data_IF_344212412959
#
_entry.id   IF_344212412959
#
_cell.length_a   1.000
_cell.length_b   1.000
_cell.length_c   1.000
_cell.angle_alpha   90.00
_cell.angle_beta   90.00
_cell.angle_gamma   90.00
#
_symmetry.space_group_name_H-M   'P 1'
#
loop_
_entity.id
_entity.type
_entity.pdbx_description
1 polymer ?
#
# COMPACT_ATOMS: atom_id res chain seq x y z
N UNK A 1 18.34 16.77 19.14
CA UNK A 1 17.43 16.14 18.58
C UNK A 1 17.06 16.88 17.82
N UNK A 2 16.93 16.43 16.31
CA UNK A 2 15.79 17.33 15.49
C UNK A 2 14.37 17.08 15.76
N UNK A 3 13.43 18.31 15.83
CA UNK A 3 12.54 18.41 16.23
C UNK A 3 11.43 17.20 15.11
N UNK A 4 11.14 15.85 15.47
CA UNK A 4 10.63 15.29 14.55
C UNK A 4 9.11 16.32 14.01
N UNK A 5 8.98 16.61 12.74
CA UNK A 5 7.87 17.07 11.86
C UNK A 5 7.28 16.10 11.81
N UNK A 6 5.79 15.75 12.83
CA UNK A 6 4.63 14.89 12.37
C UNK A 6 3.90 15.09 11.06
N UNK A 7 3.79 16.39 10.52
CA UNK A 7 3.24 16.79 9.34
C UNK A 7 3.86 16.43 7.97
N UNK A 8 5.48 16.37 8.17
CA UNK A 8 6.04 16.27 7.13
C UNK A 8 6.22 14.70 6.99
N UNK A 9 6.42 13.82 8.02
CA UNK A 9 5.92 12.31 8.13
C UNK A 9 4.49 12.28 7.67
N UNK A 10 3.39 12.39 8.28
CA UNK A 10 2.04 11.80 8.16
C UNK A 10 2.39 12.26 5.97
N UNK A 11 2.18 13.38 5.95
CA UNK A 11 2.61 13.44 3.90
C UNK A 11 3.55 12.42 3.08
N UNK A 12 4.70 12.13 3.84
CA UNK A 12 5.29 11.33 3.23
C UNK A 12 5.15 9.69 3.14
N UNK A 13 4.59 9.48 4.38
CA UNK A 13 3.61 7.80 4.27
C UNK A 13 2.35 8.03 3.35
N UNK A 14 1.62 9.23 3.47
CA UNK A 14 0.80 9.64 2.72
C UNK A 14 0.51 9.59 0.85
N UNK A 15 1.65 10.20 0.85
CA UNK A 15 2.51 10.50 -0.28
C UNK A 15 2.56 8.30 -1.10
N UNK A 16 3.64 8.18 0.02
CA UNK A 16 3.95 6.47 -0.24
C UNK A 16 2.91 5.25 -0.84
N UNK A 17 1.62 5.71 -0.01
CA UNK A 17 0.85 5.01 0.04
C UNK A 17 -0.01 4.94 -1.49
N UNK A 18 0.10 5.88 -2.39
CA UNK A 18 0.12 5.54 -3.88
C UNK A 18 1.62 5.33 -4.14
N UNK A 19 2.58 5.93 -4.12
CA UNK A 19 3.90 5.60 -4.86
C UNK A 19 4.71 4.26 -5.15
N UNK A 20 3.86 3.32 -3.74
CA UNK A 20 4.96 2.40 -4.07
C UNK A 20 3.64 0.91 -4.01
N UNK A 21 2.71 1.35 -4.48
CA UNK A 21 1.76 0.17 -5.24
C UNK A 21 1.94 0.27 -6.97
N UNK A 22 1.52 1.86 -7.11
CA UNK A 22 2.29 2.45 -8.19
C UNK A 22 3.38 1.95 -9.38
N UNK A 23 4.29 1.90 -8.46
CA UNK A 23 5.84 1.52 -8.50
C UNK A 23 5.83 0.11 -8.76
N UNK A 24 4.98 -0.47 -8.24
CA UNK A 24 5.20 -2.32 -8.45
C UNK A 24 4.66 -2.44 -9.33
N UNK A 25 3.19 -1.67 -9.82
CA UNK A 25 2.17 -1.95 -10.75
C UNK A 25 3.15 -1.82 -12.33
N UNK A 26 3.35 -0.58 -12.00
CA UNK A 26 4.09 -0.18 -12.97
C UNK A 26 5.73 -1.14 -13.78
N UNK A 27 6.63 -1.49 -12.68
CA UNK A 27 7.34 -2.08 -13.05
C UNK A 27 7.13 -3.71 -13.39
N UNK A 28 5.85 -4.74 -12.79
CA UNK A 28 5.39 -5.47 -13.03
C UNK A 28 4.78 -5.07 -14.79
N UNK A 29 4.52 -4.55 -15.46
CA UNK A 29 4.14 -4.03 -16.45
C UNK A 29 5.11 -3.88 -17.79
N UNK A 30 6.35 -3.00 -17.14
CA UNK A 30 7.28 -3.50 -18.06
C UNK A 30 8.29 -4.61 -18.20
N UNK A 31 8.26 -5.12 -16.98
CA UNK A 31 8.55 -7.17 -17.07
C UNK A 31 7.41 -7.75 -17.97
N UNK A 32 6.32 -7.65 -18.25
CA UNK A 32 5.29 -8.30 -19.14
C UNK A 32 5.72 -7.80 -20.71
N UNK A 33 5.64 -6.56 -20.62
CA UNK A 33 5.98 -5.79 -22.14
C UNK A 33 7.14 -6.40 -22.63
N UNK A 34 8.20 -6.20 -21.62
CA UNK A 34 9.44 -6.59 -22.28
C UNK A 34 9.89 -8.40 -22.28
N UNK A 35 8.83 -9.24 -22.07
CA UNK A 35 8.75 -10.43 -22.23
C UNK A 35 8.83 -10.82 -23.57
N UNK A 36 9.73 -11.95 -24.18
CA UNK A 36 9.42 -12.30 -25.51
C UNK A 36 8.29 -13.37 -25.38
N UNK A 37 7.45 -14.36 -24.42
CA UNK A 37 7.12 -15.33 -24.44
C UNK A 37 6.61 -15.81 -23.20
N UNK A 38 5.85 -16.28 -22.60
CA UNK A 38 5.66 -16.64 -21.24
C UNK A 38 6.46 -17.45 -20.32
N UNK A 39 7.20 -18.08 -21.14
CA UNK A 39 8.44 -18.99 -20.22
C UNK A 39 9.21 -17.50 -19.95
N UNK A 40 9.27 -16.76 -20.43
CA UNK A 40 10.26 -15.79 -20.27
C UNK A 40 9.87 -14.83 -19.19
N UNK A 41 8.63 -14.63 -19.44
CA UNK A 41 7.77 -13.58 -18.34
C UNK A 41 8.01 -14.26 -16.76
N UNK A 42 7.47 -15.94 -17.01
CA UNK A 42 6.83 -16.26 -15.29
C UNK A 42 8.99 -16.84 -15.10
N UNK A 43 9.70 -16.85 -15.81
CA UNK A 43 11.46 -16.80 -15.25
C UNK A 43 11.85 -15.29 -14.72
N UNK A 44 11.45 -14.27 -14.97
CA UNK A 44 11.47 -12.91 -14.31
C UNK A 44 11.31 -12.37 -12.96
N UNK A 45 11.76 -11.85 -12.90
CA UNK A 45 11.74 -10.87 -11.24
C UNK A 45 11.65 -9.54 -11.26
N UNK A 46 11.33 -9.55 -10.52
CA UNK A 46 11.72 -7.00 -10.16
C UNK A 46 13.11 -7.74 -9.65
N UNK A 47 13.66 -6.45 -10.61
CA UNK A 47 15.30 -5.69 -10.42
C UNK A 47 15.29 -4.87 -9.44
N UNK A 48 14.86 -4.84 -7.99
CA UNK A 48 15.32 -3.76 -7.04
C UNK A 48 16.57 -3.21 -6.42
N UNK A 49 17.60 -3.47 -7.45
CA UNK A 49 19.05 -3.24 -6.62
C UNK A 49 18.84 -1.67 -6.96
N UNK A 50 18.33 -0.98 -7.76
CA UNK A 50 18.02 0.86 -7.35
C UNK A 50 17.11 1.42 -6.99
N UNK A 51 16.14 0.44 -6.03
CA UNK A 51 15.20 0.59 -5.42
C UNK A 51 15.54 1.49 -4.34
N UNK A 52 14.64 2.26 -3.50
CA UNK A 52 14.74 2.78 -2.62
C UNK A 52 14.15 1.79 -1.55
N UNK A 53 14.92 1.86 -0.29
CA UNK A 53 15.23 0.99 0.75
C UNK A 53 13.27 0.75 1.52
N UNK A 54 12.68 2.19 1.28
CA UNK A 54 11.20 2.03 1.98
C UNK A 54 10.47 1.38 1.27
N UNK A 55 11.07 1.60 -0.33
CA UNK A 55 10.45 0.48 -1.62
C UNK A 55 10.37 -0.75 -1.49
N UNK A 56 11.58 -1.46 -0.93
CA UNK A 56 11.89 -2.57 -0.85
C UNK A 56 11.22 -3.30 0.37
N UNK A 57 11.37 -2.34 1.81
CA UNK A 57 10.56 -2.80 3.02
C UNK A 57 9.06 -3.14 2.70
N UNK A 58 8.59 -2.02 1.72
CA UNK A 58 6.99 -2.14 1.58
C UNK A 58 6.71 -3.15 0.71
N UNK A 59 7.59 -3.70 -0.51
CA UNK A 59 7.53 -4.98 -0.73
C UNK A 59 7.54 -5.85 -0.26
N UNK A 60 8.47 -5.83 0.37
CA UNK A 60 8.71 -7.20 1.40
C UNK A 60 7.77 -7.65 2.71
N UNK A 61 6.55 -6.91 2.79
CA UNK A 61 5.50 -7.37 3.34
C UNK A 61 4.86 -7.97 2.93
N UNK A 62 5.31 -7.97 1.33
CA UNK A 62 4.32 -9.26 0.21
C UNK A 62 2.48 -9.44 0.49
N UNK A 63 1.87 -8.55 0.60
CA UNK A 63 0.64 -8.24 0.63
C UNK A 63 0.33 -8.12 -0.55
N UNK A 64 1.38 -7.19 -1.54
CA UNK A 64 0.60 -6.66 -2.50
C UNK A 64 1.99 -7.22 -3.28
N UNK A 65 1.73 -7.76 -4.27
CA UNK A 65 2.73 -8.31 -5.80
C UNK A 65 2.13 -8.37 -7.02
N UNK A 66 1.72 -7.08 -7.76
CA UNK A 66 1.29 -7.06 -8.89
C UNK A 66 1.88 -7.95 -9.97
N UNK A 67 3.52 -8.29 -10.17
CA UNK A 67 3.73 -9.62 -10.43
C UNK A 67 3.46 -10.74 -10.58
N UNK A 68 3.78 -11.03 -9.31
CA UNK A 68 3.04 -12.43 -9.16
C UNK A 68 1.38 -12.55 -9.54
N UNK A 69 1.01 -11.71 -9.01
CA UNK A 69 -0.62 -11.45 -9.64
C UNK A 69 -0.66 -11.92 -11.41
N UNK A 70 0.28 -10.86 -12.24
CA UNK A 70 -0.24 -11.27 -13.71
C UNK A 70 0.74 -12.78 -13.85
N UNK A 71 1.35 -13.41 -13.53
CA UNK A 71 2.47 -14.35 -13.67
C UNK A 71 1.10 -15.58 -13.34
N UNK A 72 -0.10 -15.38 -12.42
CA UNK A 72 -0.73 -16.25 -11.73
C UNK A 72 -2.13 -16.40 -12.74
N UNK A 73 -2.15 -15.47 -13.77
CA UNK A 73 -3.19 -15.43 -14.56
C UNK A 73 -2.77 -15.46 -16.13
N UNK A 74 -1.31 -15.65 -16.39
CA UNK A 74 -0.65 -16.62 -17.74
C UNK A 74 -0.71 -17.87 -17.54
N UNK A 75 -2.24 -18.66 -17.63
CA UNK A 75 -2.08 -20.21 -17.32
C UNK A 75 -1.64 -20.71 -18.58
N UNK A 76 -2.06 -19.71 -19.85
CA UNK A 76 -1.84 -20.80 -20.94
C UNK A 76 -1.11 -19.80 -22.20
N UNK A 77 -0.43 -19.65 -23.02
CA UNK A 77 0.03 -18.99 -24.05
C UNK A 77 -0.36 -18.16 -24.81
N UNK A 78 -1.59 -18.34 -25.13
CA UNK A 78 -2.78 -17.31 -25.65
C UNK A 78 -3.16 -16.56 -25.01
N UNK A 79 -3.08 -16.85 -23.27
CA UNK A 79 -3.18 -15.32 -22.47
C UNK A 79 -2.09 -14.93 -22.31
N UNK A 80 -0.98 -14.58 -23.03
CA UNK A 80 0.35 -14.51 -22.58
C UNK A 80 0.36 -13.06 -23.19
N UNK A 81 -0.54 -12.93 -24.44
CA UNK A 81 -0.34 -11.51 -25.58
C UNK A 81 -1.26 -10.73 -24.87
N UNK A 82 -2.80 -11.74 -24.65
CA UNK A 82 -3.80 -10.42 -24.63
C UNK A 82 -3.58 -9.70 -23.04
N UNK A 83 -3.18 -10.47 -22.17
CA UNK A 83 -2.35 -9.66 -20.90
C UNK A 83 -1.10 -8.37 -21.09
N UNK A 84 -0.14 -8.69 -22.10
CA UNK A 84 0.97 -8.27 -22.68
C UNK A 84 0.24 -6.72 -22.95
N UNK A 85 -1.16 -7.19 -24.17
CA UNK A 85 -1.73 -5.95 -24.78
C UNK A 85 -2.36 -4.85 -23.83
N UNK A 86 -3.10 -5.72 -22.90
CA UNK A 86 -3.99 -4.73 -21.72
C UNK A 86 -3.48 -5.58 -20.21
N UNK A 87 -2.34 -4.98 -19.72
CA UNK A 87 -1.82 -5.31 -18.31
C UNK A 87 -2.78 -4.77 -17.70
N UNK A 88 -3.20 -5.37 -16.19
CA UNK A 88 -3.68 -4.91 -14.91
C UNK A 88 -2.57 -3.23 -14.56
N UNK A 89 -3.04 -2.06 -14.31
CA UNK A 89 -3.02 -1.09 -13.88
C UNK A 89 -3.00 -0.21 -12.66
N UNK A 90 -2.35 0.40 -12.37
CA UNK A 90 -2.62 1.31 -11.19
C UNK A 90 -3.88 2.16 -11.45
N UNK A 91 -4.71 2.25 -10.39
CA UNK A 91 -5.94 3.22 -10.73
C UNK A 91 -5.96 4.20 -9.31
N UNK A 92 -5.30 5.58 -9.15
CA UNK A 92 -5.92 6.38 -8.24
C UNK A 92 -7.52 6.85 -7.71
N UNK A 93 -7.94 6.50 -8.73
CA UNK A 93 -9.56 6.95 -8.53
C UNK A 93 -10.39 6.05 -7.46
N UNK A 94 -9.69 4.77 -7.76
CA UNK A 94 -10.39 3.91 -6.55
C UNK A 94 -9.62 3.64 -5.35
N UNK A 95 -8.23 4.51 -5.69
CA UNK A 95 -7.58 4.65 -4.36
C UNK A 95 -8.26 6.00 -3.30
N UNK A 96 -8.10 6.92 -4.38
CA UNK A 96 -9.37 8.01 -3.65
C UNK A 96 -10.55 7.69 -3.19
N UNK A 97 -11.23 6.67 -3.88
CA UNK A 97 -12.69 6.48 -3.16
C UNK A 97 -12.44 5.81 -1.65
N UNK A 98 -11.39 4.50 -2.09
CA UNK A 98 -11.68 3.66 -0.64
C UNK A 98 -10.87 4.62 0.36
N UNK A 99 -9.43 5.21 0.11
CA UNK A 99 -9.06 5.83 1.48
C UNK A 99 -10.63 7.28 2.26
N UNK A 100 -10.96 7.28 1.27
CA UNK A 100 -12.48 8.53 1.65
C UNK A 100 -12.87 7.80 2.46
N UNK A 101 -13.64 6.51 2.40
CA UNK A 101 -14.03 5.28 3.12
C UNK A 101 -13.55 5.28 4.20
N UNK A 102 -12.58 4.73 4.19
CA UNK A 102 -11.32 4.70 5.46
C UNK A 102 -11.14 5.63 6.33
N UNK A 103 -11.04 6.88 5.71
CA UNK A 103 -11.28 8.16 6.47
C UNK A 103 -12.47 8.11 7.73
N UNK A 104 -13.46 7.74 6.45
CA UNK A 104 -14.86 8.03 7.30
C UNK A 104 -14.81 7.28 8.94
N UNK A 105 -14.75 5.90 8.33
CA UNK A 105 -14.63 4.83 9.11
C UNK A 105 -13.53 4.94 10.45
N UNK A 106 -12.44 5.60 10.31
CA UNK A 106 -11.61 6.22 11.60
C UNK A 106 -11.97 7.47 12.11
N UNK A 107 -12.57 8.11 11.82
CA UNK A 107 -13.04 9.33 12.24
C UNK A 107 -14.19 9.41 13.09
N UNK A 108 -15.31 8.55 12.40
CA UNK A 108 -16.48 8.18 13.37
C UNK A 108 -16.21 6.84 14.13
N UNK A 109 -15.86 5.67 13.94
CA UNK A 109 -15.86 4.22 14.39
C UNK A 109 -13.84 4.28 15.09
N UNK A 110 -13.78 4.73 15.01
CA UNK A 110 -12.10 4.84 15.22
C UNK A 110 -11.39 3.80 14.94
N UNK A 111 -10.00 3.48 15.79
CA UNK A 111 -8.84 2.88 15.09
C UNK A 111 -8.79 1.60 15.12
N UNK A 112 -9.78 1.08 15.62
CA UNK A 112 -9.92 -0.53 15.50
C UNK A 112 -10.76 -0.94 14.56
N UNK A 113 -12.21 -0.13 14.70
CA UNK A 113 -13.20 -0.44 12.89
C UNK A 113 -12.30 -0.15 12.05
N UNK A 114 -11.36 0.60 11.58
CA UNK A 114 -10.32 1.10 10.60
C UNK A 114 -9.49 0.29 10.88
N UNK A 115 -8.97 -1.06 10.98
CA UNK A 115 -8.41 -1.80 10.75
C UNK A 115 -8.85 -3.23 10.92
N UNK A 116 -10.17 -3.00 10.89
CA UNK A 116 -10.68 -4.61 10.92
C UNK A 116 -11.61 -4.40 9.44
N UNK A 117 -12.04 -2.96 9.15
CA UNK A 117 -12.14 -2.85 7.96
C UNK A 117 -11.42 -3.09 6.79
N UNK A 118 -10.37 -2.54 6.81
CA UNK A 118 -9.46 -2.74 6.28
C UNK A 118 -9.04 -4.45 5.63
N UNK A 119 -9.13 -5.25 6.93
CA UNK A 119 -8.70 -6.27 6.81
C UNK A 119 -9.93 -7.43 6.16
N UNK A 120 -10.67 -7.08 6.38
CA UNK A 120 -12.25 -7.54 5.87
C UNK A 120 -11.99 -7.42 4.14
N UNK A 121 -11.89 -6.51 3.64
CA UNK A 121 -11.88 -6.18 2.87
C UNK A 121 -10.83 -7.00 1.53
N UNK A 122 -9.33 -7.17 2.13
CA UNK A 122 -8.61 -7.72 1.81
C UNK A 122 -8.26 -8.04 -0.16
N UNK A 123 -8.25 -6.53 -0.35
CA UNK A 123 -7.89 -6.42 -1.59
C UNK A 123 -7.00 -4.63 -1.96
N UNK A 124 -6.30 -4.23 -3.01
CA UNK A 124 -6.03 -3.34 -3.44
C UNK A 124 -7.38 -2.02 -3.02
N UNK A 125 -6.82 -0.97 -2.41
CA UNK A 125 -6.25 -0.40 -1.76
C UNK A 125 -5.77 -0.87 -0.50
N UNK A 126 -6.60 -1.68 0.48
CA UNK A 126 -7.00 -1.82 1.21
C UNK A 126 -5.43 -2.41 2.23
N UNK A 127 -4.79 -3.65 1.38
CA UNK A 127 -3.40 -4.15 1.75
C UNK A 127 -2.49 -2.90 1.91
N UNK A 128 -2.47 -1.64 0.82
CA UNK A 128 -1.63 -1.13 0.92
C UNK A 128 -2.05 0.24 2.04
N UNK A 129 -2.88 0.38 2.50
CA UNK A 129 -3.53 1.04 3.71
C UNK A 129 -2.87 0.41 4.78
N UNK A 130 -3.20 -0.68 5.14
CA UNK A 130 -2.56 -2.01 6.28
C UNK A 130 -1.26 -1.82 6.28
N UNK A 131 -0.38 -2.13 4.98
CA UNK A 131 1.61 -1.64 5.26
C UNK A 131 1.48 -0.54 5.84
N UNK A 132 0.82 0.54 5.10
CA UNK A 132 1.63 2.07 5.50
C UNK A 132 1.12 2.19 6.75
N UNK A 133 -0.36 1.85 7.41
CA UNK A 133 -0.22 2.01 9.00
C UNK A 133 0.40 1.54 9.78
N UNK A 134 0.70 0.45 9.53
CA UNK A 134 2.05 -0.44 10.31
C UNK A 134 3.27 0.52 10.59
N UNK A 135 3.30 0.52 8.82
CA UNK A 135 4.86 1.30 8.89
C UNK A 135 5.09 2.22 9.66
N UNK A 136 4.12 3.61 9.44
CA UNK A 136 4.09 4.66 10.04
C UNK A 136 4.00 4.98 11.61
N UNK A 137 2.57 4.06 11.94
CA UNK A 137 2.69 3.98 13.47
C UNK A 137 4.25 3.11 14.32
N UNK A 138 4.71 2.35 13.69
CA UNK A 138 6.15 1.96 13.60
C UNK A 138 6.63 2.78 13.76
N UNK A 139 7.61 3.65 12.70
CA UNK A 139 8.40 4.80 12.83
C UNK A 139 8.06 5.57 13.96
N UNK A 140 6.94 5.65 14.14
CA UNK A 140 6.49 6.93 15.24
C UNK A 140 6.29 5.90 16.56
N UNK A 141 6.82 4.66 16.16
CA UNK A 141 7.26 4.28 18.24
C UNK A 141 6.36 4.05 18.65
N UNK A 142 4.32 4.38 17.90
CA UNK A 142 3.49 3.47 18.62
C UNK A 142 3.05 2.38 18.73
N UNK A 143 3.31 1.54 18.05
CA UNK A 143 3.90 0.10 18.01
C UNK A 143 4.83 -0.66 17.91
N UNK A 144 5.28 -1.55 18.11
CA UNK A 144 6.27 -2.53 17.60
C UNK A 144 6.75 -2.55 16.14
N UNK A 145 8.54 -2.48 15.55
CA UNK A 145 8.21 -2.68 14.03
C UNK A 145 7.61 -4.40 13.92
N UNK A 146 6.98 -4.62 12.35
CA UNK A 146 6.45 -5.77 12.68
C UNK A 146 7.86 -6.17 11.66
N UNK A 147 8.29 -7.02 11.63
CA UNK A 147 9.34 -7.43 10.62
C UNK A 147 8.40 -8.35 9.54
N UNK A 148 9.17 -8.45 8.37
CA UNK A 148 8.70 -8.84 6.71
C UNK A 148 8.25 -10.13 6.91
N UNK A 149 8.32 -11.42 7.39
CA UNK A 149 8.52 -12.44 7.48
C UNK A 149 7.18 -12.97 8.56
N UNK A 150 6.51 -12.03 8.99
CA UNK A 150 5.73 -12.51 9.61
C UNK A 150 4.16 -12.11 8.99
N UNK A 151 2.77 -12.48 10.02
CA UNK A 151 1.40 -12.69 9.14
C UNK A 151 1.10 -10.99 9.65
N UNK A 152 1.45 -10.07 8.50
CA UNK A 152 1.45 -8.31 8.95
C UNK A 152 -0.24 -8.68 9.33
N UNK A 153 -1.16 -8.79 8.68
CA UNK A 153 -2.76 -8.83 9.11
C UNK A 153 -2.72 -9.50 10.65
N UNK A 154 -2.35 -10.40 11.01
CA UNK A 154 -2.67 -11.21 12.51
C UNK A 154 -1.61 -9.81 13.41
N UNK A 155 -0.46 -9.32 13.09
CA UNK A 155 0.41 -8.09 13.60
C UNK A 155 0.04 -7.26 13.85
N UNK A 156 -1.02 -6.38 12.81
CA UNK A 156 -1.37 -5.24 13.33
C UNK A 156 -2.44 -5.69 13.95
N UNK A 157 -3.74 -6.41 13.82
CA UNK A 157 -4.18 -6.45 14.41
C UNK A 157 -4.03 -6.87 16.11
N UNK A 158 -3.30 -7.53 16.66
CA UNK A 158 -2.66 -8.21 17.90
C UNK A 158 -2.01 -6.39 18.47
N UNK A 159 -1.51 -5.89 17.44
CA UNK A 159 -0.66 -4.23 18.11
C UNK A 159 -2.16 -2.99 18.24
N UNK A 160 -2.88 -3.17 17.92
CA UNK A 160 -4.36 -2.36 18.05
C UNK A 160 -5.28 -2.97 18.96
N UNK A 161 -4.85 -4.23 19.38
CA UNK A 161 -5.75 -4.70 20.45
C UNK A 161 -4.82 -4.43 21.56
N UNK A 162 -3.62 -4.14 21.36
CA UNK A 162 -3.04 -3.48 22.72
C UNK A 162 -2.67 -2.00 22.55
N UNK A 163 -3.08 -1.32 21.56
CA UNK A 163 -3.27 -0.19 21.25
C UNK A 163 -4.66 0.61 22.52
N UNK A 164 -5.46 -0.67 22.34
CA UNK A 164 -6.70 -0.08 22.86
C UNK A 164 -6.88 0.27 24.69
N UNK A 165 -5.88 -0.37 24.70
CA UNK A 165 -5.94 -0.29 26.61
C UNK A 165 -4.95 0.74 26.87
N UNK A 166 -4.55 1.60 25.61
CA UNK A 166 -3.63 2.74 25.90
C UNK A 166 -4.07 4.19 24.97
N UNK A 167 -4.96 4.78 25.89
CA UNK A 167 -6.04 5.45 25.16
C UNK A 167 -4.97 7.00 24.59
N UNK A 168 -4.21 7.50 25.13
CA UNK A 168 -2.84 8.40 24.68
C UNK A 168 -2.72 8.03 23.64
N UNK A 169 -1.91 6.66 23.65
CA UNK A 169 -1.29 6.23 22.22
C UNK A 169 -2.14 6.36 20.81
N UNK A 170 -3.71 5.32 21.10
CA UNK A 170 -4.95 5.41 20.61
C UNK A 170 -5.16 6.32 19.91
N UNK A 171 -5.09 7.73 20.89
CA UNK A 171 -5.59 8.87 20.05
C UNK A 171 -4.83 9.41 19.20
N UNK A 172 -3.28 9.51 19.86
CA UNK A 172 -2.65 10.08 18.70
C UNK A 172 -2.44 9.15 17.30
N UNK A 173 -2.68 7.81 17.96
CA UNK A 173 -2.74 6.53 16.33
C UNK A 173 -3.69 7.51 15.83
N UNK A 174 -5.08 7.48 15.83
CA UNK A 174 -6.18 8.13 15.47
C UNK A 174 -5.88 9.39 14.40
N UNK A 175 -5.02 10.54 15.10
CA UNK A 175 -4.57 11.65 14.62
C UNK A 175 -3.55 11.58 13.05
N UNK A 176 -2.28 10.23 13.75
CA UNK A 176 -1.32 10.22 12.65
C UNK A 176 -2.18 9.63 11.65
N UNK A 177 -2.90 8.65 11.65
CA UNK A 177 -3.40 8.01 10.29
C UNK A 177 -4.46 8.83 9.43
N UNK A 178 -5.22 9.79 10.16
CA UNK A 178 -6.29 10.51 9.71
C UNK A 178 -5.32 11.78 8.76
N UNK A 179 -4.37 12.57 9.48
CA UNK A 179 -3.08 13.23 8.74
C UNK A 179 -2.96 12.30 7.54
N UNK A 180 -2.01 11.22 7.30
CA UNK A 180 -1.54 10.44 6.41
C UNK A 180 -2.65 10.26 5.55
N UNK A 181 -3.25 9.95 5.66
CA UNK A 181 -5.22 9.26 4.62
C UNK A 181 -5.40 10.57 4.27
N UNK A 182 -5.74 11.92 4.57
CA UNK A 182 -6.10 13.43 4.23
C UNK A 182 -5.08 13.41 3.21
N UNK A 183 -3.27 13.39 3.20
CA UNK A 183 -2.55 13.60 2.26
C UNK A 183 -2.64 12.84 0.99
N UNK A 184 -2.31 11.00 1.20
CA UNK A 184 -3.00 10.10 0.18
C UNK A 184 -3.92 10.44 -0.03
N UNK A 185 -5.16 11.12 -0.07
CA UNK A 185 -6.22 11.53 -0.56
C UNK A 185 -6.20 12.32 -1.83
N UNK A 186 -5.37 13.73 -1.20
CA UNK A 186 -4.69 14.42 -2.19
C UNK A 186 -3.80 14.40 -3.02
N UNK A 187 -2.91 13.08 -2.47
CA UNK A 187 -2.22 12.74 -3.58
C UNK A 187 -2.93 11.86 -4.84
N UNK A 188 -4.37 11.24 -4.03
CA UNK A 188 -5.06 10.51 -5.59
C UNK A 188 -5.72 11.28 -6.69
N UNK A 189 -6.05 12.27 -5.77
CA UNK A 189 -6.78 13.06 -6.53
C UNK A 189 -5.82 14.17 -7.51
N UNK A 190 -4.61 14.39 -7.57
CA UNK A 190 -3.64 15.01 -8.12
C UNK A 190 -3.52 13.88 -9.43
N UNK A 191 -3.00 13.02 -8.89
CA UNK A 191 -2.75 11.60 -9.81
C UNK A 191 -4.14 11.86 -11.14
N UNK A 192 -5.56 11.68 -10.55
CA UNK A 192 -6.70 11.53 -11.38
C UNK A 192 -6.42 12.77 -12.32
N UNK A 193 -6.15 14.00 -12.04
CA UNK A 193 -6.23 15.18 -12.79
C UNK A 193 -5.18 15.28 -13.90
N UNK A 194 -4.24 14.26 -13.46
CA UNK A 194 -2.67 14.26 -14.50
C UNK A 194 -3.23 13.29 -15.66
N UNK A 195 -3.99 12.36 -15.18
CA UNK A 195 -4.66 11.23 -16.02
C UNK A 195 -5.94 11.86 -17.43
N UNK A 196 -6.78 12.78 -16.85
CA UNK A 196 -7.71 13.35 -17.19
C UNK A 196 -7.70 14.67 -18.24
N UNK A 197 -5.75 15.14 -18.27
CA UNK A 197 -5.06 16.07 -19.01
C UNK A 197 -4.64 15.91 -20.48
N UNK A 198 -4.17 14.70 -20.17
CA UNK A 198 -3.10 13.75 -21.36
C UNK A 198 -3.98 12.76 -22.34
#
# INVERSE_FOLDING_TARGET
MNKINLDKICAEYGMDLLTFPESLYNEAKKILQGSNNKEDFEGKNYDDSDWRESLKEFKNYNLINPLQDLKNRVRKDNQFDKLKEKPSSFNSSTFETEITKALGILVEDGPFAYMIWLKSQDREPHRAMLIQTARILAELKVIEKIETNENLKERIEKAFLNLSGKLPKLLFAKTVLEKMLIYARYKAKAMENKVSEG
#
